data_IF_319978217012
#
_entry.id   IF_319978217012
#
_cell.length_a   1.000
_cell.length_b   1.000
_cell.length_c   1.000
_cell.angle_alpha   90.00
_cell.angle_beta   90.00
_cell.angle_gamma   90.00
#
_symmetry.space_group_name_H-M   'P 1'
#
loop_
_entity.id
_entity.type
_entity.pdbx_description
1 polymer ?
#
# COMPACT_ATOMS: atom_id res chain seq x y z
N UNK A 1 -8.14 -17.97 7.28
CA UNK A 1 -9.45 -17.69 7.95
C UNK A 1 -9.34 -16.68 8.37
N UNK A 2 -8.64 -16.26 9.06
CA UNK A 2 -9.27 -14.81 9.77
C UNK A 2 -9.16 -13.77 8.67
N UNK A 3 -8.60 -13.61 7.76
CA UNK A 3 -8.55 -12.79 6.23
C UNK A 3 -10.27 -12.87 5.39
N UNK A 4 -10.30 -14.34 5.11
CA UNK A 4 -11.62 -14.23 5.12
C UNK A 4 -13.01 -13.82 5.89
N UNK A 5 -12.93 -13.91 6.55
CA UNK A 5 -13.83 -13.88 8.15
C UNK A 5 -13.84 -12.18 7.81
N UNK A 6 -12.85 -11.13 8.17
CA UNK A 6 -12.59 -9.75 7.82
C UNK A 6 -13.38 -9.39 6.65
N UNK A 7 -13.07 -10.20 5.42
CA UNK A 7 -13.61 -10.24 4.20
C UNK A 7 -15.43 -9.71 4.28
N UNK A 8 -15.85 -11.03 4.96
CA UNK A 8 -17.42 -11.11 4.86
C UNK A 8 -18.18 -10.25 6.17
N UNK A 9 -16.98 -9.73 6.94
CA UNK A 9 -17.34 -8.54 7.98
C UNK A 9 -17.82 -7.27 7.13
N UNK A 10 -16.87 -6.96 6.30
CA UNK A 10 -16.28 -6.03 5.59
C UNK A 10 -17.33 -5.78 4.57
N UNK A 11 -17.95 -6.73 3.80
CA UNK A 11 -18.87 -7.05 3.22
C UNK A 11 -20.42 -6.69 3.46
N UNK A 12 -20.29 -7.21 5.26
CA UNK A 12 -21.69 -7.31 5.51
C UNK A 12 -22.04 -5.41 6.18
N UNK A 13 -20.74 -5.08 6.30
CA UNK A 13 -20.75 -3.36 6.69
C UNK A 13 -20.74 -2.35 5.67
N UNK A 14 -20.15 -2.43 4.74
CA UNK A 14 -19.94 -1.71 3.97
C UNK A 14 -20.37 -1.97 2.13
N UNK A 15 -20.58 -3.01 2.28
CA UNK A 15 -21.61 -3.20 0.83
C UNK A 15 -20.52 -3.65 -0.20
N UNK A 16 -21.16 -3.67 -1.55
CA UNK A 16 -20.48 -4.37 -3.06
C UNK A 16 -19.55 -2.71 -3.54
N UNK A 17 -18.47 -2.10 -2.84
CA UNK A 17 -17.58 -1.17 -2.99
C UNK A 17 -16.90 -1.56 -3.67
N UNK A 18 -16.28 -0.63 -4.44
CA UNK A 18 -15.14 -1.29 -5.46
C UNK A 18 -13.96 -1.78 -4.14
N UNK A 19 -13.94 -0.86 -3.34
CA UNK A 19 -12.76 -0.99 -1.81
C UNK A 19 -13.13 -1.80 -1.39
N UNK A 20 -14.41 -2.89 -1.15
CA UNK A 20 -14.01 -4.39 -0.17
C UNK A 20 -14.38 -5.12 -1.81
N UNK A 21 -14.33 -5.35 -2.71
CA UNK A 21 -14.07 -6.06 -3.73
C UNK A 21 -12.16 -6.39 -3.96
N UNK A 22 -11.90 -5.20 -3.99
CA UNK A 22 -10.37 -4.90 -3.99
C UNK A 22 -9.74 -5.77 -2.39
N UNK A 23 -9.99 -5.08 -1.70
CA UNK A 23 -10.44 -5.98 -0.25
C UNK A 23 -10.20 -7.36 -0.09
N UNK A 24 -11.16 -8.18 -0.96
CA UNK A 24 -11.38 -8.99 -0.94
C UNK A 24 -10.23 -10.22 -2.06
N UNK A 25 -10.15 -9.63 -3.14
CA UNK A 25 -9.07 -9.87 -4.37
C UNK A 25 -7.91 -9.61 -3.80
N UNK A 26 -7.05 -8.48 -3.07
CA UNK A 26 -6.04 -8.58 -2.30
C UNK A 26 -5.90 -9.56 -1.27
N UNK A 27 -6.71 -9.87 -0.53
CA UNK A 27 -6.84 -11.52 0.31
C UNK A 27 -6.75 -12.47 0.08
N UNK A 28 -6.88 -12.56 -1.35
CA UNK A 28 -6.60 -13.91 -2.36
C UNK A 28 -4.91 -13.87 -2.54
N UNK A 29 -4.76 -12.71 -3.04
CA UNK A 29 -3.57 -12.79 -3.85
C UNK A 29 -1.90 -12.63 -2.67
N UNK A 30 -2.83 -12.43 -1.03
CA UNK A 30 -2.07 -12.81 -0.15
C UNK A 30 -1.68 -14.42 -0.10
N UNK A 31 -2.14 -15.55 -0.91
CA UNK A 31 -1.50 -16.46 -0.55
C UNK A 31 -0.80 -17.00 -1.89
N UNK A 32 -0.71 -15.89 -2.60
CA UNK A 32 0.57 -15.88 -3.80
C UNK A 32 1.81 -16.23 -3.28
N UNK A 33 1.91 -15.41 -2.20
CA UNK A 33 3.33 -15.79 -1.38
C UNK A 33 3.13 -16.90 -0.89
N UNK A 34 2.67 -17.59 -0.51
CA UNK A 34 2.02 -19.09 0.35
C UNK A 34 2.53 -20.28 -0.49
N UNK A 35 1.82 -19.96 -2.04
CA UNK A 35 1.92 -20.62 -2.87
C UNK A 35 3.56 -20.66 -3.25
N UNK A 36 4.28 -19.52 -3.82
CA UNK A 36 5.58 -19.44 -4.24
C UNK A 36 6.46 -20.15 -2.88
N UNK A 37 6.46 -19.96 -1.66
CA UNK A 37 6.94 -20.61 -0.69
C UNK A 37 7.20 -22.27 -0.93
N UNK A 38 5.72 -22.64 -1.46
CA UNK A 38 5.48 -23.98 -1.45
C UNK A 38 6.18 -24.84 -2.84
N UNK A 39 6.79 -23.75 -3.80
CA UNK A 39 7.15 -24.10 -4.71
C UNK A 39 9.02 -24.01 -4.83
N UNK A 40 9.25 -23.59 -3.34
CA UNK A 40 10.59 -23.47 -2.97
C UNK A 40 11.25 -21.87 -3.56
N UNK A 41 10.39 -20.76 -3.76
CA UNK A 41 10.77 -19.82 -4.00
C UNK A 41 10.54 -19.13 -2.99
N UNK A 42 11.43 -19.26 -1.75
CA UNK A 42 11.33 -18.70 -0.61
C UNK A 42 12.04 -16.67 -0.80
N UNK A 43 12.66 -16.78 -1.77
CA UNK A 43 13.30 -14.93 -1.01
C UNK A 43 12.12 -14.51 -2.32
N UNK A 44 11.63 -14.93 -3.22
CA UNK A 44 10.39 -14.18 -3.76
C UNK A 44 9.18 -13.90 -2.99
N UNK A 45 8.70 -15.15 -2.93
CA UNK A 45 7.85 -15.33 -1.32
C UNK A 45 7.99 -14.06 -0.44
N UNK A 46 9.11 -14.12 0.19
CA UNK A 46 9.81 -12.94 1.09
C UNK A 46 9.76 -11.72 0.78
N UNK A 47 9.98 -11.30 -0.30
CA UNK A 47 10.19 -9.79 -1.12
C UNK A 47 8.65 -9.66 -1.14
N UNK A 48 7.95 -10.24 -1.52
CA UNK A 48 6.56 -9.81 -2.20
C UNK A 48 5.89 -9.59 -0.76
N UNK A 49 5.71 -10.78 0.14
CA UNK A 49 5.20 -10.20 1.31
C UNK A 49 5.80 -8.52 2.01
N UNK A 50 7.31 -8.64 2.23
CA UNK A 50 7.45 -7.25 2.63
C UNK A 50 7.31 -6.01 1.48
N UNK A 51 6.54 -6.14 0.62
CA UNK A 51 6.11 -5.15 -0.07
C UNK A 51 4.61 -5.04 -0.64
N UNK A 52 4.44 -5.99 -0.56
CA UNK A 52 2.36 -6.35 -0.50
C UNK A 52 1.44 -5.38 -0.25
N UNK A 53 2.00 -4.70 1.10
CA UNK A 53 1.11 -3.33 1.74
C UNK A 53 1.46 -2.62 1.05
N UNK A 54 2.54 -2.20 0.44
CA UNK A 54 3.02 -0.94 0.14
C UNK A 54 2.37 -0.81 -1.78
N UNK A 55 2.80 -1.60 -2.17
CA UNK A 55 1.61 -1.64 -3.73
C UNK A 55 0.40 -1.74 -3.49
N UNK A 56 -0.22 -2.37 -2.69
CA UNK A 56 -1.34 -2.82 -2.27
C UNK A 56 -2.47 -1.43 -1.82
N UNK A 57 -1.28 -0.84 -1.14
CA UNK A 57 -2.13 1.08 -0.59
C UNK A 57 -2.21 1.99 -1.45
N UNK A 58 -1.06 1.33 -2.82
CA UNK A 58 -1.16 2.82 -3.97
C UNK A 58 -2.54 2.27 -4.40
N UNK A 59 -2.01 1.05 -5.11
CA UNK A 59 -3.18 0.35 -5.93
C UNK A 59 -4.89 1.02 -5.47
N UNK A 60 -4.84 0.29 -4.08
CA UNK A 60 -6.34 0.51 -3.05
C UNK A 60 -6.79 2.06 -3.49
N UNK A 61 -5.88 2.74 -2.93
CA UNK A 61 -5.52 4.43 -2.91
C UNK A 61 -6.54 4.84 -3.98
N UNK A 62 -6.04 4.77 -5.24
CA UNK A 62 -6.06 4.82 -6.60
C UNK A 62 -7.43 4.67 -7.46
N UNK A 63 -8.02 3.12 -7.07
CA UNK A 63 -9.08 2.70 -7.32
C UNK A 63 -10.45 3.16 -6.81
N UNK A 64 -10.31 3.75 -5.34
CA UNK A 64 -10.75 3.99 -4.44
C UNK A 64 -11.93 5.36 -4.92
N UNK A 65 -10.86 6.41 -5.32
CA UNK A 65 -11.00 7.55 -5.70
C UNK A 65 -12.58 7.83 -6.95
N UNK A 66 -11.99 6.55 -7.70
CA UNK A 66 -13.16 6.42 -8.89
C UNK A 66 -14.60 6.20 -8.49
N UNK A 67 -14.68 5.96 -7.03
CA UNK A 67 -15.82 5.23 -6.10
C UNK A 67 -16.63 6.23 -5.70
N UNK A 68 -15.85 7.13 -4.93
CA UNK A 68 -16.81 8.16 -4.12
C UNK A 68 -17.39 9.81 -5.20
N UNK A 69 -18.73 10.24 -4.32
CA UNK A 69 -18.67 10.91 -4.86
C UNK A 69 -18.38 12.61 -4.09
N UNK A 70 -17.91 12.44 -3.17
CA UNK A 70 -17.21 12.93 -1.79
C UNK A 70 -16.20 12.75 -1.17
N UNK A 71 -15.00 12.92 -1.92
CA UNK A 71 -14.23 12.84 -1.44
C UNK A 71 -13.65 13.28 -0.19
N UNK A 72 -12.48 12.80 1.36
CA UNK A 72 -11.93 13.66 1.71
C UNK A 72 -10.77 13.84 1.61
N UNK A 73 -10.50 14.88 2.09
CA UNK A 73 -8.99 14.84 1.78
C UNK A 73 -7.91 13.88 2.84
N UNK A 74 -8.46 13.77 3.91
CA UNK A 74 -8.06 12.67 4.85
C UNK A 74 -7.71 11.14 4.25
N UNK A 75 -7.98 10.74 3.30
CA UNK A 75 -8.15 9.36 2.76
C UNK A 75 -6.96 9.71 1.84
N UNK A 76 -6.54 10.41 1.04
CA UNK A 76 -4.75 10.79 1.05
C UNK A 76 -3.83 10.80 1.66
N UNK A 77 -4.07 11.20 3.34
CA UNK A 77 -3.14 11.14 4.10
C UNK A 77 -2.97 9.41 4.80
N UNK A 78 -4.06 8.49 5.21
CA UNK A 78 -4.24 7.61 5.36
C UNK A 78 -3.24 6.39 4.48
N UNK A 79 -3.66 6.49 3.89
CA UNK A 79 -3.28 5.61 2.85
C UNK A 79 -1.06 6.13 2.57
N UNK A 80 -0.68 7.48 2.69
CA UNK A 80 0.39 7.27 3.04
C UNK A 80 1.29 7.42 4.40
N UNK A 81 0.35 7.06 5.45
CA UNK A 81 0.68 6.62 6.43
C UNK A 81 1.12 4.80 6.53
N UNK A 82 0.04 4.33 5.86
CA UNK A 82 -0.30 3.21 5.64
C UNK A 82 1.36 3.02 5.05
N UNK A 83 1.47 3.46 3.47
CA UNK A 83 2.92 3.34 3.25
C UNK A 83 4.38 3.08 3.94
N UNK A 84 4.06 4.29 5.12
CA UNK A 84 5.60 4.28 6.07
C UNK A 84 5.20 3.16 6.98
N UNK A 85 4.34 2.72 7.33
CA UNK A 85 4.04 1.63 8.46
C UNK A 85 4.54 0.59 7.36
N UNK A 86 4.23 0.29 6.13
CA UNK A 86 4.61 -1.03 5.35
C UNK A 86 6.54 -0.98 5.31
N UNK A 87 6.80 0.19 5.29
CA UNK A 87 8.48 0.29 5.25
C UNK A 87 9.14 -0.84 6.60
N UNK A 88 8.66 -0.62 7.96
CA UNK A 88 8.85 -1.80 8.82
C UNK A 88 9.22 -3.48 8.42
N UNK A 89 8.12 -3.83 7.13
CA UNK A 89 8.65 -5.25 7.25
C UNK A 89 9.52 -5.85 6.72
N UNK A 90 9.86 -4.71 5.74
CA UNK A 90 11.18 -5.98 5.29
C UNK A 90 12.51 -5.91 6.80
N UNK A 91 12.42 -5.19 7.75
CA UNK A 91 13.17 -5.31 8.82
C UNK A 91 12.42 -6.24 9.78
N UNK A 92 11.61 -6.71 9.97
CA UNK A 92 11.11 -7.90 10.29
C UNK A 92 11.51 -9.01 9.63
N UNK A 93 11.51 -9.26 8.35
CA UNK A 93 11.43 -10.49 8.07
C UNK A 93 12.58 -10.88 6.66
N UNK A 94 13.53 -9.61 6.75
CA UNK A 94 14.97 -10.09 6.36
C UNK A 94 15.83 -9.90 7.33
N UNK A 95 17.13 -10.82 7.54
CA UNK A 95 17.91 -10.91 8.62
C UNK A 95 19.53 -9.49 8.00
N UNK A 96 20.08 -9.02 8.99
CA UNK A 96 20.65 -7.86 8.07
C UNK A 96 22.30 -8.44 7.11
N UNK A 97 22.49 -10.04 7.00
CA UNK A 97 23.00 -10.79 6.53
C UNK A 97 22.58 -10.35 4.95
N UNK A 98 21.25 -10.88 4.55
CA UNK A 98 20.80 -10.60 3.60
C UNK A 98 20.17 -9.30 2.74
N UNK A 99 21.23 -8.45 3.11
CA UNK A 99 21.03 -7.40 2.46
C UNK A 99 20.70 -6.54 1.50
N UNK A 100 20.92 -7.81 0.27
CA UNK A 100 20.07 -7.61 -1.28
C UNK A 100 18.97 -7.91 -1.28
N UNK A 101 18.42 -8.56 -0.72
CA UNK A 101 16.78 -8.51 -0.27
C UNK A 101 16.21 -7.60 0.35
N UNK A 102 16.81 -7.18 1.55
CA UNK A 102 16.30 -6.53 2.30
C UNK A 102 16.59 -4.87 1.50
N UNK A 103 17.66 -4.19 0.79
CA UNK A 103 17.72 -3.29 0.07
C UNK A 103 16.81 -3.20 -1.14
N UNK A 104 16.14 -4.51 -1.39
CA UNK A 104 15.69 -4.29 -2.91
C UNK A 104 13.90 -4.31 -2.19
N UNK A 105 13.88 -4.76 -1.04
CA UNK A 105 11.90 -4.93 -0.40
C UNK A 105 12.01 -2.88 -0.57
N UNK A 106 12.91 -2.38 0.65
CA UNK A 106 13.38 -1.27 0.72
C UNK A 106 12.72 -0.16 -0.29
N UNK A 107 14.15 -0.18 -1.53
CA UNK A 107 13.50 0.14 -2.87
C UNK A 107 12.37 0.12 -3.56
N UNK A 108 11.61 -0.80 -3.55
CA UNK A 108 10.05 -1.13 -4.28
C UNK A 108 9.63 -0.16 -2.44
N UNK A 109 9.38 -0.24 -1.77
CA UNK A 109 8.37 0.78 -0.49
C UNK A 109 8.71 2.20 -0.82
N UNK A 110 10.47 2.40 -0.83
CA UNK A 110 10.81 4.09 -1.05
C UNK A 110 9.96 4.81 -2.58
N UNK A 111 9.78 3.81 -3.90
CA UNK A 111 9.29 3.63 -5.06
C UNK A 111 7.89 3.83 -4.77
N UNK A 112 6.68 3.02 -4.37
CA UNK A 112 5.65 3.12 -3.65
C UNK A 112 5.61 4.59 -3.05
N UNK A 113 6.08 5.40 -2.51
CA UNK A 113 6.23 6.61 -1.70
C UNK A 113 6.18 7.46 -2.77
N UNK A 114 7.73 7.85 -3.40
CA UNK A 114 8.04 9.02 -4.15
C UNK A 114 6.58 8.96 -5.80
N UNK A 115 6.27 7.61 -5.89
CA UNK A 115 5.25 7.65 -6.93
C UNK A 115 4.10 8.09 -6.89
N UNK A 116 3.67 8.01 -5.44
CA UNK A 116 2.00 8.08 -4.64
C UNK A 116 1.44 9.52 -5.87
N UNK A 117 2.20 10.31 -5.62
CA UNK A 117 1.63 11.39 -6.15
C UNK A 117 1.31 11.57 -7.60
N UNK A 118 2.72 11.31 -8.18
CA UNK A 118 2.57 11.03 -10.17
C UNK A 118 1.58 9.57 -10.70
N UNK A 119 1.34 8.89 -9.89
CA UNK A 119 0.40 7.28 -10.21
C UNK A 119 -0.92 8.11 -9.73
N UNK A 120 -1.32 8.46 -8.91
CA UNK A 120 -2.68 9.42 -8.87
C UNK A 120 -2.96 10.57 -9.55
N UNK A 121 -1.91 11.38 -10.12
CA UNK A 121 -1.75 12.31 -11.34
C UNK A 121 -2.09 11.86 -12.35
N UNK A 122 -1.44 10.87 -13.04
CA UNK A 122 -1.44 9.95 -14.17
C UNK A 122 -2.55 9.44 -14.40
N UNK A 123 -3.46 8.99 -12.99
CA UNK A 123 -4.61 8.39 -13.22
C UNK A 123 -5.99 9.34 -13.19
N UNK A 124 -5.60 10.72 -13.19
CA UNK A 124 -6.54 11.78 -13.34
C UNK A 124 -7.06 12.00 -11.89
N UNK A 125 -6.86 11.38 -10.71
CA UNK A 125 -7.07 11.71 -9.47
C UNK A 125 -6.32 12.02 -8.59
N UNK A 126 -5.36 12.78 -9.02
CA UNK A 126 -4.36 13.50 -8.46
C UNK A 126 -4.89 14.76 -6.80
N UNK A 127 -4.44 14.74 -5.99
CA UNK A 127 -5.30 15.57 -4.70
C UNK A 127 -5.52 17.47 -5.16
N UNK A 128 -4.35 17.99 -5.90
CA UNK A 128 -5.26 18.76 -6.51
C UNK A 128 -6.27 19.03 -7.72
N UNK A 129 -6.08 17.66 -8.75
CA UNK A 129 -7.31 17.81 -9.95
C UNK A 129 -8.77 17.62 -9.06
N UNK A 130 -8.29 16.77 -8.05
CA UNK A 130 -10.28 16.62 -7.79
C UNK A 130 -10.67 17.60 -6.41
N UNK A 131 -9.74 19.06 -6.77
CA UNK A 131 -10.26 20.16 -6.39
C UNK A 131 -9.92 20.48 -4.76
N UNK A 132 -8.94 19.51 -4.30
CA UNK A 132 -8.56 20.39 -3.01
C UNK A 132 -7.17 21.08 -2.98
N UNK A 133 -7.20 21.69 -1.76
CA UNK A 133 -5.89 22.97 -1.43
C UNK A 133 -5.30 22.90 -0.38
N UNK A 134 -5.80 21.78 0.75
CA UNK A 134 -4.44 21.64 1.54
C UNK A 134 -3.43 21.92 2.30
N UNK A 135 -2.91 23.08 2.39
CA UNK A 135 -1.54 23.84 2.40
C UNK A 135 -0.31 22.93 2.77
N UNK A 136 -1.54 22.09 4.02
CA UNK A 136 0.27 20.98 4.37
C UNK A 136 0.44 19.41 3.77
N UNK A 137 -0.46 19.73 2.05
CA UNK A 137 -0.35 18.31 1.99
C UNK A 137 1.20 17.79 1.59
N UNK A 138 1.63 18.94 0.76
CA UNK A 138 3.16 18.80 0.20
C UNK A 138 4.22 18.08 1.68
N UNK A 139 3.80 19.40 2.37
CA UNK A 139 4.66 19.10 4.02
C UNK A 139 4.32 17.37 4.43
N UNK A 140 3.21 16.96 4.29
CA UNK A 140 3.49 15.72 4.54
C UNK A 140 4.18 14.71 3.76
N UNK A 141 4.22 14.81 2.27
CA UNK A 141 5.21 14.17 1.40
C UNK A 141 6.68 14.64 2.24
N UNK A 142 7.02 15.47 2.38
CA UNK A 142 7.82 15.44 3.19
C UNK A 142 8.70 15.38 4.73
N UNK A 143 7.52 14.83 5.01
CA UNK A 143 7.57 14.35 6.32
C UNK A 143 7.66 12.47 6.21
N UNK A 144 6.96 12.00 5.27
CA UNK A 144 6.92 10.64 5.21
C UNK A 144 8.37 10.44 4.63
N UNK A 145 8.55 11.26 3.57
CA UNK A 145 9.79 10.93 2.92
C UNK A 145 11.90 10.93 4.08
N UNK A 146 11.39 12.09 4.84
CA UNK A 146 12.27 12.34 5.85
C UNK A 146 12.04 10.88 6.67
N UNK A 147 10.88 10.62 7.26
CA UNK A 147 10.74 9.48 8.32
C UNK A 147 11.57 8.17 7.60
N UNK A 148 11.03 8.10 6.50
CA UNK A 148 11.23 6.71 5.45
C UNK A 148 12.74 6.59 5.66
N UNK A 149 13.72 7.80 5.18
CA UNK A 149 15.05 7.94 5.77
C UNK A 149 16.12 7.46 6.51
N UNK A 150 15.19 7.67 8.14
CA UNK A 150 15.49 7.58 9.32
C UNK A 150 15.55 5.82 9.88
N UNK A 151 14.30 5.49 8.98
CA UNK A 151 14.04 4.02 9.64
C UNK A 151 15.33 3.11 8.99
#
# INVERSE_FOLDING_TARGET
MFTAFLTTVSFSFFGLIISTKLGFVFTLFFLVPLLLNKLSYTNASRILLATFLSIGSVIISVADKFNYRILEEMQYFEFRLTLLTATVIPFILFDLDERKLWISALIVNLLCILLYDPIHEMAGVGYYELGFTGPNYYFVNFIVAATYLII
#
